data_IF_494587925056
#
_entry.id   IF_494587925056
#
_cell.length_a   1.000
_cell.length_b   1.000
_cell.length_c   1.000
_cell.angle_alpha   90.00
_cell.angle_beta   90.00
_cell.angle_gamma   90.00
#
_symmetry.space_group_name_H-M   'P 1'
#
loop_
_entity.id
_entity.type
_entity.pdbx_description
1 polymer ?
#
# COMPACT_ATOMS: atom_id res chain seq x y z
N UNK A 1 -6.86 10.43 -0.65
CA UNK A 1 -5.77 9.87 0.04
C UNK A 1 -4.82 10.41 -0.32
N UNK A 2 -4.54 10.63 -1.80
CA UNK A 2 -3.15 11.62 -2.46
C UNK A 2 -3.02 12.69 -1.65
N UNK A 3 -3.92 13.50 -1.04
CA UNK A 3 -3.49 14.65 -0.56
C UNK A 3 -2.89 13.84 1.20
N UNK A 4 -3.37 13.42 1.97
CA UNK A 4 -2.92 12.63 3.37
C UNK A 4 -1.28 11.62 3.04
N UNK A 5 -1.39 11.69 1.83
CA UNK A 5 0.46 11.35 1.87
C UNK A 5 1.00 12.05 1.26
N UNK A 6 0.57 13.36 0.81
CA UNK A 6 1.23 14.53 0.38
C UNK A 6 1.85 13.90 -0.97
N UNK A 7 1.12 13.39 -1.76
CA UNK A 7 1.69 13.15 -3.22
C UNK A 7 0.43 13.96 -4.33
N UNK A 8 1.21 13.60 -5.54
CA UNK A 8 0.20 13.71 -6.90
C UNK A 8 -0.65 12.54 -6.51
N UNK A 9 -2.15 13.20 -7.44
CA UNK A 9 -3.40 12.23 -7.19
C UNK A 9 -2.99 10.84 -8.65
N UNK A 10 -2.27 11.01 -9.96
CA UNK A 10 -1.71 9.97 -10.53
C UNK A 10 -0.67 9.21 -10.03
N UNK A 11 -0.04 9.30 -9.36
CA UNK A 11 1.15 8.65 -8.19
C UNK A 11 0.14 7.54 -7.82
N UNK A 12 -0.81 8.31 -6.59
CA UNK A 12 -1.62 8.09 -5.64
C UNK A 12 -2.39 6.76 -6.53
N UNK A 13 -3.46 6.90 -7.73
CA UNK A 13 -3.76 5.81 -8.64
C UNK A 13 -3.07 5.18 -9.32
N UNK A 14 -1.78 4.94 -9.69
CA UNK A 14 -0.56 4.11 -9.79
C UNK A 14 -0.39 3.35 -8.58
N UNK A 15 -0.53 3.38 -7.57
CA UNK A 15 0.04 2.60 -6.49
C UNK A 15 -1.29 2.01 -6.19
N UNK A 16 -2.43 2.50 -6.22
CA UNK A 16 -3.45 1.41 -6.07
C UNK A 16 -3.60 0.24 -7.46
N UNK A 17 -3.57 0.51 -7.94
CA UNK A 17 -3.49 -0.28 -9.91
C UNK A 17 -1.97 -1.11 -9.88
N UNK A 18 -1.14 -0.71 -8.24
CA UNK A 18 0.16 -1.89 -8.58
C UNK A 18 1.20 -1.39 -9.17
N UNK A 19 0.80 -0.45 -10.21
CA UNK A 19 2.25 0.11 -11.47
C UNK A 19 3.68 0.53 -10.64
N UNK A 20 3.03 1.15 -9.35
CA UNK A 20 4.29 1.71 -8.80
C UNK A 20 3.80 1.70 -7.42
N UNK A 21 5.05 0.71 -6.25
CA UNK A 21 4.71 0.45 -5.14
C UNK A 21 4.66 1.51 -3.80
N UNK A 22 4.17 1.65 -3.27
CA UNK A 22 3.61 2.43 -1.56
C UNK A 22 5.15 2.58 -1.30
N UNK A 23 5.67 3.85 -0.76
CA UNK A 23 6.78 3.77 0.24
C UNK A 23 6.44 3.50 1.30
N UNK A 24 7.45 2.90 2.72
CA UNK A 24 7.49 3.03 3.64
C UNK A 24 6.57 3.80 4.15
N UNK A 25 6.70 5.24 4.35
CA UNK A 25 6.27 6.63 4.94
C UNK A 25 4.70 6.35 4.50
N UNK A 26 4.24 6.14 3.62
CA UNK A 26 3.07 6.35 2.87
C UNK A 26 2.38 5.07 3.38
N UNK A 27 2.81 3.81 3.45
CA UNK A 27 2.12 2.73 4.18
C UNK A 27 2.15 2.46 6.11
N UNK A 28 3.07 3.36 6.23
CA UNK A 28 2.95 3.78 7.78
C UNK A 28 1.81 4.78 7.80
N UNK A 29 1.86 5.94 7.25
CA UNK A 29 0.55 7.01 7.18
C UNK A 29 -1.09 5.92 7.19
N UNK A 30 -1.01 5.22 6.04
CA UNK A 30 -1.99 4.56 5.46
C UNK A 30 -2.78 3.52 7.33
N UNK A 31 -1.52 2.48 7.22
CA UNK A 31 -1.61 1.84 8.75
C UNK A 31 -2.28 2.81 9.95
N UNK A 32 -1.78 3.94 10.02
CA UNK A 32 -2.29 4.77 11.24
C UNK A 32 -3.56 5.40 11.17
N UNK A 33 -4.27 5.50 9.14
CA UNK A 33 -5.39 6.22 9.60
C UNK A 33 -6.33 5.13 9.93
N UNK A 34 -6.02 3.65 9.13
CA UNK A 34 -7.26 2.47 9.16
C UNK A 34 -6.73 1.96 10.57
N UNK A 35 -6.38 2.56 11.29
CA UNK A 35 -5.86 1.42 12.38
C UNK A 35 -5.50 0.14 12.37
N UNK A 36 -4.85 -0.29 11.93
CA UNK A 36 -4.63 -1.59 10.91
C UNK A 36 -3.38 -1.80 11.27
N UNK A 37 -2.38 -2.75 11.56
CA UNK A 37 -1.51 -3.18 11.03
C UNK A 37 -0.84 -3.10 9.63
N UNK A 38 0.26 -2.45 9.55
CA UNK A 38 0.56 -2.49 7.94
C UNK A 38 0.23 -4.21 7.11
N UNK A 39 0.66 -5.32 7.71
CA UNK A 39 0.95 -6.57 7.37
C UNK A 39 -0.72 -6.78 6.34
N UNK A 40 -1.81 -6.49 7.33
CA UNK A 40 -3.29 -6.75 6.93
C UNK A 40 -3.66 -5.56 5.97
N UNK A 41 -2.79 -4.79 5.94
CA UNK A 41 -3.38 -3.36 4.42
C UNK A 41 -2.47 -4.04 3.64
N UNK A 42 -1.34 -4.37 3.19
CA UNK A 42 -0.36 -4.38 2.16
C UNK A 42 -0.20 -5.61 2.04
N UNK A 43 -0.17 -6.69 2.88
CA UNK A 43 -0.02 -8.23 3.03
C UNK A 43 -1.30 -9.03 2.85
N UNK A 44 -1.87 -9.15 1.48
CA UNK A 44 -2.48 -10.13 1.58
C UNK A 44 -1.93 -11.32 0.50
N UNK A 45 -3.02 -12.98 1.74
CA UNK A 45 -2.21 -13.80 1.19
C UNK A 45 -1.81 -14.55 -0.33
N UNK A 46 -2.14 -13.70 -1.35
CA UNK A 46 -1.86 -14.16 -2.77
C UNK A 46 0.04 -14.37 -2.78
N UNK A 47 0.71 -14.01 -1.93
CA UNK A 47 1.93 -13.88 -2.19
C UNK A 47 2.20 -15.37 -1.68
N UNK A 48 1.45 -16.12 -0.40
CA UNK A 48 1.12 -17.43 0.13
C UNK A 48 1.25 -18.76 -0.56
N UNK A 49 0.88 -18.15 -2.21
CA UNK A 49 0.65 -19.25 -3.35
C UNK A 49 1.41 -19.13 -4.34
N UNK A 50 2.66 -18.47 -4.45
CA UNK A 50 3.65 -18.24 -5.59
C UNK A 50 5.27 -18.41 -4.72
N UNK A 51 5.21 -19.59 -3.73
CA UNK A 51 6.91 -20.31 -3.86
C UNK A 51 6.77 -21.33 -3.83
N UNK A 52 5.93 -21.80 -4.81
CA UNK A 52 5.87 -23.12 -4.74
C UNK A 52 5.87 -23.39 -6.78
N UNK A 53 7.22 -23.29 -6.93
CA UNK A 53 7.96 -23.10 -8.88
C UNK A 53 9.69 -23.40 -8.64
#
# INVERSE_FOLDING_TARGET
MANLLNIDVRTYINKENGVTQFKMNEMFIISKMFKKPIEEIFLYDDFMLREVE
#
